data_IF_468369943694
#
_entry.id   IF_468369943694
#
_cell.length_a   1.000
_cell.length_b   1.000
_cell.length_c   1.000
_cell.angle_alpha   90.00
_cell.angle_beta   90.00
_cell.angle_gamma   90.00
#
_symmetry.space_group_name_H-M   'P 1'
#
loop_
_entity.id
_entity.type
_entity.pdbx_description
1 polymer ?
#
# COMPACT_ATOMS: atom_id res chain seq x y z
N UNK A 1 13.27 10.87 -0.51
CA UNK A 1 12.99 12.33 -0.34
C UNK A 1 12.78 12.99 -1.21
N UNK A 2 13.48 13.64 -2.55
CA UNK A 2 13.84 14.03 -3.46
C UNK A 2 12.30 13.95 -4.39
N UNK A 3 11.14 12.77 -4.63
CA UNK A 3 9.92 12.71 -4.60
C UNK A 3 8.95 13.40 -3.47
N UNK A 4 9.43 12.60 -2.39
CA UNK A 4 8.48 13.72 -1.20
C UNK A 4 8.36 15.43 -1.90
N UNK A 5 9.49 15.95 -1.79
CA UNK A 5 9.47 17.28 -2.09
C UNK A 5 8.68 17.94 -3.68
N UNK A 6 8.47 16.71 -4.38
CA UNK A 6 7.84 17.10 -5.73
C UNK A 6 6.20 16.90 -5.58
N UNK A 7 5.64 16.71 -4.30
CA UNK A 7 4.39 16.27 -4.19
C UNK A 7 3.34 17.37 -4.86
N UNK A 8 2.17 16.67 -4.90
CA UNK A 8 1.60 17.74 -5.62
C UNK A 8 0.87 18.37 -4.16
N UNK A 9 0.25 19.70 -4.59
CA UNK A 9 -0.56 20.51 -3.95
C UNK A 9 -1.52 20.07 -2.91
N UNK A 10 -2.53 19.15 -3.48
CA UNK A 10 -3.45 18.29 -3.43
C UNK A 10 -2.88 16.56 -2.80
N UNK A 11 -2.11 16.42 -2.48
CA UNK A 11 -1.77 15.16 -2.54
C UNK A 11 -2.73 13.95 -1.80
N UNK A 12 -3.27 13.28 -2.67
CA UNK A 12 -3.87 12.40 -2.06
C UNK A 12 -3.34 11.10 -1.34
N UNK A 13 -3.85 10.10 -0.71
CA UNK A 13 -3.52 8.82 -0.16
C UNK A 13 -2.59 8.26 -0.95
N UNK A 14 -3.37 7.83 -2.29
CA UNK A 14 -2.97 7.26 -3.54
C UNK A 14 -1.30 7.70 -3.80
N UNK A 15 -1.00 9.08 -3.77
CA UNK A 15 -0.46 9.77 -4.22
C UNK A 15 0.66 9.62 -3.54
N UNK A 16 0.49 9.81 -2.37
CA UNK A 16 1.43 9.12 -0.44
C UNK A 16 1.81 7.85 -0.75
N UNK A 17 1.18 6.89 -1.39
CA UNK A 17 1.08 5.36 -1.75
C UNK A 17 2.04 5.55 -2.93
N UNK A 18 2.26 5.73 -3.71
CA UNK A 18 3.22 6.04 -5.36
C UNK A 18 4.41 6.59 -4.74
N UNK A 19 4.76 7.68 -4.10
CA UNK A 19 5.55 8.03 -3.15
C UNK A 19 6.94 7.21 -2.57
N UNK A 20 5.67 6.35 -1.55
CA UNK A 20 6.97 5.45 -0.90
C UNK A 20 6.89 4.05 -2.00
N UNK A 21 6.41 3.74 -2.80
CA UNK A 21 7.10 2.72 -3.77
C UNK A 21 8.17 3.59 -4.48
N UNK A 22 7.99 4.41 -4.58
CA UNK A 22 9.57 4.74 -5.51
C UNK A 22 10.53 5.04 -4.66
N UNK A 23 10.77 5.44 -2.46
CA UNK A 23 11.54 5.22 -2.30
C UNK A 23 12.82 4.15 -2.47
N UNK A 24 14.29 5.18 -2.30
CA UNK A 24 15.26 4.27 -2.64
C UNK A 24 15.50 3.39 -1.12
N UNK A 25 14.74 3.27 -0.59
CA UNK A 25 14.98 2.34 0.37
C UNK A 25 14.34 1.15 0.42
N UNK A 26 13.61 0.97 -0.60
CA UNK A 26 13.14 0.21 -0.97
C UNK A 26 13.42 -0.32 -2.76
N UNK A 27 14.56 0.19 -2.52
CA UNK A 27 15.32 -0.21 -4.18
C UNK A 27 16.21 -1.40 -4.36
N UNK A 28 16.23 -2.01 -3.20
CA UNK A 28 16.33 -3.74 -3.16
C UNK A 28 15.20 -4.44 -3.26
N UNK A 29 14.14 -4.35 -3.25
CA UNK A 29 12.91 -5.09 -3.72
C UNK A 29 13.18 -4.90 -5.27
N UNK A 30 12.90 -6.38 -6.03
CA UNK A 30 13.15 -6.52 -7.20
C UNK A 30 12.26 -7.67 -7.90
N UNK A 31 11.31 -7.11 -9.00
CA UNK A 31 10.00 -8.09 -9.72
C UNK A 31 10.91 -9.04 -10.50
N UNK A 32 10.45 -10.33 -9.78
CA UNK A 32 11.05 -11.30 -10.37
C UNK A 32 9.79 -12.07 -11.29
N UNK A 33 10.55 -13.00 -12.30
CA UNK A 33 9.78 -13.84 -13.33
C UNK A 33 8.65 -14.46 -12.68
N UNK A 34 8.93 -15.17 -11.46
CA UNK A 34 8.06 -16.51 -10.82
C UNK A 34 6.69 -15.54 -10.46
N UNK A 35 6.82 -14.61 -10.01
CA UNK A 35 5.57 -13.72 -9.00
C UNK A 35 4.80 -12.65 -10.23
N UNK A 36 5.47 -12.82 -11.29
CA UNK A 36 4.43 -11.71 -12.06
C UNK A 36 3.29 -12.56 -11.96
N UNK A 37 2.92 -13.47 -12.50
CA UNK A 37 1.70 -14.54 -12.76
C UNK A 37 0.52 -13.64 -11.74
N UNK A 38 1.12 -14.10 -9.98
CA UNK A 38 0.69 -13.87 -8.82
C UNK A 38 0.12 -12.46 -9.16
N UNK A 39 0.89 -11.60 -9.48
CA UNK A 39 1.15 -10.05 -8.88
C UNK A 39 -0.25 -9.64 -10.22
N UNK A 40 -0.19 -10.11 -11.58
CA UNK A 40 -1.19 -9.60 -12.40
C UNK A 40 -2.64 -9.98 -11.94
N UNK A 41 -2.61 -11.25 -11.10
CA UNK A 41 -3.86 -11.32 -10.99
C UNK A 41 -4.59 -10.89 -9.89
N UNK A 42 -3.70 -10.45 -8.92
CA UNK A 42 -3.55 -9.45 -7.80
C UNK A 42 -4.35 -8.19 -8.15
N UNK A 43 -3.71 -7.38 -9.16
CA UNK A 43 -3.79 -6.15 -9.69
C UNK A 43 -4.93 -6.65 -10.90
N UNK A 44 -5.09 -7.11 -11.22
CA UNK A 44 -6.93 -7.04 -12.20
C UNK A 44 -7.86 -6.65 -11.84
N UNK A 45 -7.66 -7.91 -9.89
CA UNK A 45 -8.79 -7.81 -8.75
C UNK A 45 -10.05 -7.93 -8.97
N UNK A 46 -10.68 -8.62 -9.48
CA UNK A 46 -11.59 -9.89 -10.14
C UNK A 46 -13.00 -8.91 -8.85
N UNK A 47 -12.50 -9.51 -7.56
CA UNK A 47 -13.14 -9.36 -6.76
C UNK A 47 -13.12 -7.64 -6.07
N UNK A 48 -12.89 -6.68 -6.78
CA UNK A 48 -12.25 -5.27 -6.43
C UNK A 48 -12.30 -5.17 -4.96
N UNK A 49 -10.94 -6.23 -4.53
CA UNK A 49 -10.52 -6.05 -3.04
C UNK A 49 -9.79 -4.83 -2.78
N UNK A 50 -8.92 -4.24 -3.83
CA UNK A 50 -7.83 -3.63 -3.79
C UNK A 50 -8.65 -2.08 -3.59
N UNK A 51 -7.95 -1.08 -3.05
CA UNK A 51 -8.31 0.47 -3.23
C UNK A 51 -8.05 0.94 -4.27
N UNK A 52 -6.41 0.41 -4.52
CA UNK A 52 -6.00 1.26 -5.89
C UNK A 52 -5.20 0.45 -6.46
N UNK A 53 -5.09 0.74 -7.73
CA UNK A 53 -4.79 -0.32 -8.74
C UNK A 53 -3.84 0.45 -9.54
N UNK A 54 -2.55 -0.65 -10.78
CA UNK A 54 -1.76 0.00 -11.23
C UNK A 54 -2.56 0.92 -12.72
N UNK A 55 -2.55 1.51 -13.02
CA UNK A 55 -3.04 2.09 -14.05
C UNK A 55 -2.08 2.08 -15.11
N UNK A 56 -2.65 2.00 -16.30
CA UNK A 56 -2.20 1.57 -17.78
C UNK A 56 -2.38 2.77 -18.60
N UNK A 57 -2.70 2.89 -19.99
CA UNK A 57 -2.68 3.48 -21.25
C UNK A 57 -4.17 4.02 -20.88
N UNK A 58 -4.81 5.25 -21.10
CA UNK A 58 -6.11 5.44 -20.84
C UNK A 58 -6.85 5.57 -19.63
N UNK A 59 -6.14 5.16 -18.45
CA UNK A 59 -6.34 5.70 -17.38
C UNK A 59 -6.84 4.18 -17.12
N UNK A 60 -7.23 3.16 -17.93
CA UNK A 60 -7.37 1.46 -17.67
C UNK A 60 -6.39 1.01 -16.28
N UNK A 61 -7.01 -0.11 -15.91
CA UNK A 61 -6.15 -1.30 -14.66
C UNK A 61 -5.24 -1.81 -16.29
N UNK A 62 -3.95 -1.75 -15.28
CA UNK A 62 -2.96 -2.38 -16.10
C UNK A 62 -2.61 -3.94 -15.73
N UNK A 63 -2.64 -4.66 -16.98
CA UNK A 63 -2.81 -6.38 -17.25
C UNK A 63 -1.63 -6.66 -16.63
N UNK A 64 -0.34 -5.95 -16.75
CA UNK A 64 1.07 -6.62 -16.77
C UNK A 64 1.63 -5.89 -15.90
N UNK A 65 2.04 -6.41 -14.28
CA UNK A 65 3.27 -5.72 -13.51
C UNK A 65 4.67 -5.91 -13.72
N UNK A 66 5.36 -4.55 -14.29
CA UNK A 66 6.66 -4.37 -15.42
C UNK A 66 7.49 -3.92 -14.64
N UNK A 67 7.50 -3.13 -13.50
CA UNK A 67 8.04 -2.34 -12.26
C UNK A 67 8.64 -2.81 -11.19
N UNK A 68 9.58 -2.31 -10.81
CA UNK A 68 9.74 -3.07 -9.21
C UNK A 68 8.60 -2.27 -8.24
N UNK A 69 8.72 -0.78 -9.08
CA UNK A 69 6.83 0.10 -8.29
C UNK A 69 5.93 -0.23 -7.73
N UNK A 70 6.14 -0.72 -8.97
CA UNK A 70 4.29 -1.58 -9.63
C UNK A 70 4.50 -2.84 -8.67
N UNK A 71 5.43 -4.05 -8.77
CA UNK A 71 5.21 -4.67 -7.22
C UNK A 71 5.03 -4.38 -5.94
N UNK A 72 5.80 -3.30 -6.21
CA UNK A 72 5.93 -2.48 -4.28
C UNK A 72 4.06 -2.37 -4.55
N UNK A 73 3.76 -1.52 -4.79
CA UNK A 73 1.78 -0.84 -5.07
C UNK A 73 1.04 -1.97 -5.01
N UNK A 74 1.21 -3.10 -5.56
CA UNK A 74 0.47 -4.19 -5.70
C UNK A 74 0.47 -4.51 -3.95
N UNK A 75 1.92 -4.94 -3.63
CA UNK A 75 1.88 -5.34 -2.57
C UNK A 75 1.33 -4.80 -1.40
N UNK A 76 1.70 -3.83 -1.34
CA UNK A 76 1.36 -2.60 -0.76
C UNK A 76 -0.46 -2.80 -0.35
N UNK A 77 -0.99 -2.75 -1.78
CA UNK A 77 -2.45 -2.61 -1.53
C UNK A 77 -3.06 -4.08 -1.17
N UNK A 78 -2.75 -4.86 -1.55
CA UNK A 78 -2.82 -6.60 -1.25
C UNK A 78 -2.53 -6.47 0.28
N UNK A 79 -1.99 -6.17 0.57
CA UNK A 79 -1.40 -5.82 2.29
C UNK A 79 -2.76 -5.62 3.27
N UNK A 80 -2.67 -4.22 2.41
CA UNK A 80 -3.50 -2.88 3.20
C UNK A 80 -5.39 -3.74 3.10
N UNK A 81 -5.84 -4.68 2.46
CA UNK A 81 -6.81 -5.08 1.99
C UNK A 81 -7.14 -5.93 3.62
N UNK A 82 -6.47 -5.98 4.52
CA UNK A 82 -6.20 -6.79 5.34
C UNK A 82 -6.36 -8.20 5.47
N UNK A 83 -6.60 -9.08 4.55
CA UNK A 83 -6.54 -10.12 4.40
C UNK A 83 -6.22 -10.92 2.70
N UNK A 84 -4.72 -10.63 2.94
CA UNK A 84 -3.91 -10.53 1.64
C UNK A 84 -4.11 -12.04 0.82
N UNK A 85 -3.55 -11.82 -0.76
CA UNK A 85 -3.89 -13.25 -1.08
C UNK A 85 -2.41 -13.62 -1.10
N UNK A 86 -1.40 -12.86 -0.85
CA UNK A 86 0.15 -13.26 -0.70
C UNK A 86 0.96 -14.09 0.93
N UNK A 87 0.50 -15.31 -0.28
CA UNK A 87 1.06 -16.63 0.86
C UNK A 87 2.34 -17.01 0.49
N UNK A 88 2.85 -16.60 -0.32
CA UNK A 88 4.41 -17.35 -0.85
C UNK A 88 5.23 -16.44 -0.15
N UNK A 89 6.48 -17.10 0.83
CA UNK A 89 7.63 -16.38 1.81
C UNK A 89 8.27 -15.54 1.43
N UNK A 90 8.50 -15.57 -0.25
CA UNK A 90 9.08 -14.19 -0.18
C UNK A 90 8.56 -13.08 -0.84
N UNK A 91 7.31 -13.42 -1.35
CA UNK A 91 6.78 -12.15 -1.66
C UNK A 91 6.07 -11.50 -0.03
N UNK A 92 5.54 -12.43 1.45
CA UNK A 92 5.37 -11.95 2.14
C UNK A 92 6.39 -11.56 2.90
N UNK A 93 7.81 -11.86 2.58
CA UNK A 93 9.14 -10.46 3.33
C UNK A 93 9.04 -9.26 2.79
N UNK A 94 9.18 -9.49 1.10
CA UNK A 94 8.91 -8.11 0.58
C UNK A 94 7.60 -6.67 0.99
N UNK A 95 6.91 -7.79 1.43
CA UNK A 95 5.85 -7.11 1.47
C UNK A 95 5.82 -6.67 2.94
N UNK A 96 6.51 -7.40 4.14
CA UNK A 96 6.82 -7.09 5.71
C UNK A 96 7.43 -5.79 5.35
N UNK A 97 8.98 -5.86 4.53
CA UNK A 97 9.73 -4.81 4.71
C UNK A 97 8.91 -3.36 3.73
N UNK A 98 7.81 -3.59 3.07
CA UNK A 98 7.05 -2.62 2.55
C UNK A 98 6.66 -2.02 3.38
N UNK A 99 5.65 -2.87 4.14
CA UNK A 99 4.95 -2.02 5.36
C UNK A 99 5.65 -1.19 6.35
N UNK A 100 6.97 -1.61 7.10
CA UNK A 100 7.58 -0.91 8.03
C UNK A 100 8.57 -0.51 7.62
N UNK A 101 9.42 -0.12 6.12
CA UNK A 101 10.03 1.09 5.69
C UNK A 101 8.71 1.80 5.21
N UNK A 102 7.78 1.62 4.68
CA UNK A 102 6.20 2.48 3.98
C UNK A 102 5.92 3.22 5.31
N UNK A 103 5.74 2.86 6.89
CA UNK A 103 5.59 3.62 7.71
C UNK A 103 6.05 4.38 8.35
N UNK A 104 7.69 4.21 8.32
CA UNK A 104 8.55 5.09 8.42
C UNK A 104 8.86 6.63 8.06
N UNK A 105 8.59 6.43 5.87
CA UNK A 105 8.38 6.76 4.83
C UNK A 105 7.52 8.26 5.12
N UNK A 106 6.11 7.58 5.48
CA UNK A 106 4.89 8.09 5.67
C UNK A 106 5.12 8.67 6.79
N UNK A 107 5.60 8.83 7.60
CA UNK A 107 5.95 9.51 9.05
C UNK A 107 6.44 10.62 8.65
N UNK A 108 7.68 10.61 7.64
CA UNK A 108 8.40 11.70 7.76
C UNK A 108 7.69 12.65 6.51
N UNK A 109 7.08 11.98 5.53
CA UNK A 109 6.02 12.87 4.44
C UNK A 109 5.25 13.42 5.28
N UNK A 110 4.36 12.96 6.87
CA UNK A 110 3.77 14.13 7.39
C UNK A 110 4.38 15.28 7.95
N UNK A 111 5.47 15.10 8.80
CA UNK A 111 6.17 16.14 9.27
C UNK A 111 6.72 17.14 7.80
N UNK A 112 6.93 16.57 6.69
CA UNK A 112 7.35 17.46 5.87
C UNK A 112 6.29 17.92 5.26
N UNK A 113 5.37 17.47 5.24
CA UNK A 113 3.59 18.27 5.01
C UNK A 113 3.24 19.68 5.74
N UNK A 114 3.34 19.09 7.16
CA UNK A 114 3.13 19.94 8.22
C UNK A 114 3.91 21.53 8.08
N UNK A 115 5.56 21.01 7.77
CA UNK A 115 6.59 22.04 7.61
C UNK A 115 5.84 23.38 6.43
N UNK A 116 5.72 22.56 5.02
CA UNK A 116 4.91 23.08 4.36
C UNK A 116 3.83 23.85 4.06
N UNK A 117 2.65 23.67 4.99
CA UNK A 117 1.54 24.05 5.24
C UNK A 117 0.84 23.37 4.59
N UNK A 118 1.00 21.98 3.86
CA UNK A 118 0.07 20.73 3.20
C UNK A 118 -0.63 20.24 3.85
N UNK A 119 -1.79 20.57 4.69
CA UNK A 119 -2.84 20.24 5.40
C UNK A 119 -3.86 18.42 4.91
N UNK A 120 -3.70 19.10 3.34
CA UNK A 120 -4.69 17.72 2.82
C UNK A 120 -3.25 16.50 2.64
N UNK A 121 -1.76 17.34 2.39
CA UNK A 121 -0.73 15.93 2.20
C UNK A 121 -0.10 15.37 3.96
N UNK A 122 -0.28 15.89 4.72
CA UNK A 122 -0.55 16.03 6.03
C UNK A 122 -1.37 14.78 6.86
N UNK A 123 -2.79 14.96 6.02
CA UNK A 123 -3.79 13.64 6.65
C UNK A 123 -3.55 12.88 5.61
N UNK A 124 -3.03 12.55 4.28
CA UNK A 124 -3.24 11.47 3.64
C UNK A 124 -1.67 10.69 4.40
N UNK A 125 -0.94 11.64 4.37
CA UNK A 125 0.00 10.83 4.85
C UNK A 125 -0.05 10.45 5.92
N UNK A 126 -0.67 10.44 6.78
CA UNK A 126 -1.17 10.30 8.38
C UNK A 126 -1.88 8.75 8.63
N UNK A 127 -2.59 9.25 7.37
CA UNK A 127 -3.43 7.88 6.99
C UNK A 127 -3.32 6.86 6.34
N UNK A 128 -2.43 7.30 5.74
CA UNK A 128 -1.18 5.84 5.14
C UNK A 128 -0.10 5.67 6.19
N UNK A 129 0.29 6.22 7.16
CA UNK A 129 0.85 6.02 8.29
C UNK A 129 0.53 4.92 9.26
N UNK A 130 -0.67 5.18 9.59
CA UNK A 130 -2.00 4.23 10.20
C UNK A 130 -2.06 2.96 9.24
N UNK A 131 -2.66 3.04 8.30
CA UNK A 131 -2.77 1.52 7.20
C UNK A 131 -1.54 1.11 7.59
N UNK A 132 -0.17 1.57 6.82
CA UNK A 132 0.78 0.89 6.98
C UNK A 132 0.84 -0.09 8.18
N UNK A 133 1.30 0.89 9.16
CA UNK A 133 1.25 0.16 10.81
C UNK A 133 0.46 -1.05 10.94
N UNK A 134 -0.73 -0.66 10.72
CA UNK A 134 -1.78 -1.76 11.24
C UNK A 134 -2.06 -2.67 10.00
N UNK A 135 -1.08 -2.85 8.97
CA UNK A 135 -1.66 -3.53 7.76
C UNK A 135 -3.07 -3.96 7.49
N UNK A 136 -3.82 -2.46 6.97
CA UNK A 136 -5.35 -2.04 6.80
C UNK A 136 -5.73 -1.14 6.60
N UNK A 137 -6.23 -1.21 5.29
CA UNK A 137 -7.38 0.73 5.07
C UNK A 137 -8.13 1.14 6.19
N UNK A 138 -8.18 2.21 6.11
CA UNK A 138 -8.84 3.24 7.27
C UNK A 138 -10.31 2.72 6.93
N UNK A 139 -10.83 2.21 5.37
CA UNK A 139 -12.54 1.78 4.87
C UNK A 139 -12.32 0.51 4.93
N UNK A 140 -11.24 -0.25 5.25
CA UNK A 140 -11.38 -1.86 5.11
C UNK A 140 -12.94 -2.40 5.83
N UNK A 141 -13.25 -3.35 6.23
CA UNK A 141 -13.97 -3.91 6.64
C UNK A 141 -13.73 -4.95 8.06
N UNK A 142 -12.77 -4.79 7.81
CA UNK A 142 -11.62 -5.71 8.89
C UNK A 142 -10.84 -5.14 9.97
N UNK A 143 -11.62 -3.89 10.19
CA UNK A 143 -10.61 -2.55 11.20
C UNK A 143 -10.44 -3.17 12.12
N UNK A 144 -11.44 -3.96 13.26
CA UNK A 144 -11.31 -5.05 14.35
C UNK A 144 -9.84 -5.63 14.41
N UNK A 145 -9.01 -6.22 13.42
CA UNK A 145 -8.00 -6.89 13.19
C UNK A 145 -6.82 -5.75 14.05
N UNK A 146 -6.98 -4.91 14.18
CA UNK A 146 -5.79 -3.77 14.49
C UNK A 146 -6.03 -4.27 16.16
N UNK A 147 -6.94 -4.67 16.72
CA UNK A 147 -7.39 -5.10 18.50
C UNK A 147 -6.24 -6.09 18.51
N UNK A 148 -5.50 -6.30 19.63
CA UNK A 148 -4.98 -7.17 20.07
C UNK A 148 -5.79 -8.59 20.34
N UNK A 149 -5.55 -9.66 19.81
CA UNK A 149 -6.05 -10.77 20.29
C UNK A 149 -6.92 -11.59 18.97
N UNK A 150 -7.28 -10.65 17.88
CA UNK A 150 -8.34 -10.63 16.96
C UNK A 150 -7.78 -11.00 15.74
N UNK A 151 -7.96 -12.08 15.39
CA UNK A 151 -7.25 -12.75 14.15
C UNK A 151 -8.18 -12.58 13.16
N UNK A 152 -7.32 -12.42 11.69
CA UNK A 152 -8.58 -12.33 10.77
C UNK A 152 -9.98 -13.27 10.17
N UNK A 153 -9.56 -14.84 11.48
CA UNK A 153 -11.03 -15.52 11.53
C UNK A 153 -12.00 -14.78 12.19
N UNK A 154 -11.84 -14.00 13.26
CA UNK A 154 -12.59 -13.28 14.43
C UNK A 154 -13.18 -11.74 13.25
N UNK A 155 -12.35 -11.40 12.86
CA UNK A 155 -12.59 -10.01 12.00
C UNK A 155 -13.62 -10.34 11.28
N UNK A 156 -13.19 -11.19 10.17
CA UNK A 156 -14.36 -11.39 9.40
C UNK A 156 -15.74 -11.82 9.11
N UNK A 157 -15.76 -12.51 11.02
CA UNK A 157 -17.46 -12.77 11.32
C UNK A 157 -17.75 -11.51 11.99
N UNK A 158 -16.89 -10.20 12.46
CA UNK A 158 -17.75 -9.19 13.00
C UNK A 158 -18.10 -8.45 12.27
N UNK A 159 -17.29 -8.42 10.74
CA UNK A 159 -17.28 -7.69 9.46
C UNK A 159 -19.07 -8.44 8.55
N UNK A 160 -19.78 -9.06 8.86
CA UNK A 160 -20.98 -9.86 9.01
C UNK A 160 -22.29 -9.09 9.28
N UNK A 161 -21.83 -8.68 10.16
CA UNK A 161 -23.24 -7.80 11.07
C UNK A 161 -23.03 -6.78 11.21
#
# INVERSE_FOLDING_TARGET
>A
MKHIMQAPGNCSIEDALQMVCRAEELGWIQLRRNEKKLLNGINIDKDNRLRFHILGDKAKRKMRVQTREEKIFVLANDCLTGDPFIHDLSLSQDMNAVCANGYRIAKCMKEYFLYRKNYRGALSSALLTKSLYQKVWDDSPYLLKQLPGIGMVTAKVCSLY
#
